data_IF_262786479347
#
_entry.id   IF_262786479347
#
_cell.length_a   1.000
_cell.length_b   1.000
_cell.length_c   1.000
_cell.angle_alpha   90.00
_cell.angle_beta   90.00
_cell.angle_gamma   90.00
#
_symmetry.space_group_name_H-M   'P 1'
#
loop_
_entity.id
_entity.type
_entity.pdbx_description
1 polymer ?
#
# COMPACT_ATOMS: atom_id res chain seq x y z
N UNK A 1 6.45 37.02 24.17
CA UNK A 1 6.59 36.32 22.97
C UNK A 1 8.02 35.37 23.86
N UNK A 2 7.68 34.16 23.08
CA UNK A 2 8.89 33.24 23.33
C UNK A 2 9.87 32.94 21.99
N UNK A 3 10.97 33.29 21.70
CA UNK A 3 11.81 32.81 20.08
C UNK A 3 12.78 31.29 20.40
N UNK A 4 13.24 31.17 19.57
CA UNK A 4 14.23 29.89 19.52
C UNK A 4 15.27 30.29 20.64
N UNK A 5 15.74 31.01 20.39
CA UNK A 5 16.73 31.31 21.21
C UNK A 5 16.29 31.44 22.96
N UNK A 6 15.03 31.85 22.99
CA UNK A 6 14.68 31.75 24.64
C UNK A 6 14.15 30.31 25.13
N UNK A 7 14.17 29.35 24.40
CA UNK A 7 13.78 27.83 24.23
C UNK A 7 15.24 27.13 24.69
N UNK A 8 15.92 27.60 23.84
CA UNK A 8 17.25 26.85 23.81
C UNK A 8 18.49 27.61 25.20
N UNK A 9 18.04 28.87 25.58
CA UNK A 9 18.47 28.86 26.49
C UNK A 9 18.13 28.54 27.55
N UNK A 10 17.15 27.20 27.96
CA UNK A 10 16.72 26.74 29.59
C UNK A 10 17.63 25.43 29.97
N UNK A 11 17.72 24.91 30.93
CA UNK A 11 18.41 24.24 31.31
C UNK A 11 18.15 22.75 30.77
N UNK A 12 16.81 22.47 30.74
CA UNK A 12 16.37 21.24 29.95
C UNK A 12 16.92 21.23 28.34
N UNK A 13 17.21 22.43 27.88
CA UNK A 13 17.66 22.02 26.57
C UNK A 13 19.14 22.08 26.33
N UNK A 14 19.95 22.16 27.42
CA UNK A 14 21.30 21.94 27.14
C UNK A 14 22.31 20.55 26.53
N UNK A 15 22.73 20.92 25.43
CA UNK A 15 22.88 19.54 24.93
C UNK A 15 22.43 19.36 23.58
N UNK A 16 21.56 20.58 23.26
CA UNK A 16 20.40 20.21 21.80
C UNK A 16 21.05 21.43 21.29
N UNK A 17 20.93 21.19 19.70
CA UNK A 17 21.58 22.43 18.71
C UNK A 17 20.63 22.46 18.24
N UNK A 18 19.96 24.57 18.12
CA UNK A 18 19.22 24.61 17.45
C UNK A 18 19.09 25.16 15.91
N UNK A 19 20.23 24.45 15.77
CA UNK A 19 20.80 24.03 14.31
C UNK A 19 19.89 22.84 13.85
N UNK A 20 20.12 21.75 14.33
CA UNK A 20 19.17 20.73 14.04
C UNK A 20 17.86 20.93 14.11
N UNK A 21 17.41 21.39 14.71
CA UNK A 21 16.10 21.69 14.66
C UNK A 21 15.49 22.46 13.38
N UNK A 22 16.13 23.82 13.39
CA UNK A 22 16.13 24.71 12.46
C UNK A 22 16.23 23.58 10.78
N UNK A 23 17.03 22.79 10.76
CA UNK A 23 17.32 22.34 9.64
C UNK A 23 16.40 20.58 9.53
N UNK A 24 15.55 20.38 10.50
CA UNK A 24 14.42 19.40 10.67
C UNK A 24 13.08 19.68 9.76
N UNK A 25 12.62 21.33 10.38
CA UNK A 25 11.89 22.05 9.97
C UNK A 25 12.23 22.91 8.52
N UNK A 26 12.60 22.85 7.95
CA UNK A 26 13.23 22.77 6.65
C UNK A 26 13.21 21.72 5.77
N UNK A 27 13.49 20.65 6.54
CA UNK A 27 13.71 19.59 5.46
C UNK A 27 12.06 19.05 5.78
N UNK A 28 11.43 19.20 6.79
CA UNK A 28 9.83 18.91 6.92
C UNK A 28 9.19 19.59 5.88
N UNK A 29 9.31 20.62 5.78
CA UNK A 29 8.76 21.77 5.64
C UNK A 29 7.53 21.16 4.11
N UNK A 30 6.58 21.19 4.22
CA UNK A 30 5.54 20.77 2.74
C UNK A 30 4.96 21.83 2.29
N UNK A 31 4.18 22.08 0.98
CA UNK A 31 2.89 23.40 0.77
C UNK A 31 1.99 22.66 0.86
N UNK A 32 1.05 23.65 1.50
CA UNK A 32 -0.02 23.47 1.48
C UNK A 32 -1.01 23.56 -0.19
N UNK A 33 -1.01 22.63 -1.30
CA UNK A 33 -1.24 22.84 -2.33
C UNK A 33 -2.05 23.67 -2.42
N UNK A 34 -3.61 22.97 -2.33
CA UNK A 34 -4.45 24.12 -2.41
C UNK A 34 -4.54 26.11 -2.12
N UNK A 35 -4.04 26.35 -0.89
CA UNK A 35 -3.69 27.17 -0.41
C UNK A 35 -2.58 28.18 -1.57
N UNK A 36 -1.65 27.11 -1.81
CA UNK A 36 -0.47 27.52 -2.58
C UNK A 36 -0.97 27.97 -4.28
N UNK A 37 -2.07 27.04 -4.89
CA UNK A 37 -2.37 27.35 -6.09
C UNK A 37 -3.19 28.92 -6.01
N UNK A 38 -4.63 28.41 -4.44
CA UNK A 38 -5.12 29.97 -4.64
C UNK A 38 -4.48 31.69 -4.47
N UNK A 39 -3.29 31.06 -3.53
CA UNK A 39 -2.16 32.47 -3.67
C UNK A 39 -1.97 32.98 -5.09
N UNK A 40 -1.01 31.95 -5.50
CA UNK A 40 -0.77 32.13 -6.93
C UNK A 40 -1.50 32.78 -7.69
N UNK A 41 -2.78 32.08 -7.79
CA UNK A 41 -4.00 32.93 -8.90
C UNK A 41 -4.28 34.50 -8.51
N UNK A 42 -4.02 34.44 -7.09
CA UNK A 42 -4.44 36.13 -6.80
C UNK A 42 -3.46 36.55 -7.01
N UNK A 43 -2.16 36.36 -6.45
CA UNK A 43 -0.93 37.36 -7.17
C UNK A 43 -0.69 37.76 -8.02
N UNK A 44 -1.50 36.20 -9.52
CA UNK A 44 -1.77 36.87 -10.81
C UNK A 44 -2.46 37.57 -10.97
N UNK A 45 -3.52 37.75 -10.66
CA UNK A 45 -4.69 38.97 -10.77
C UNK A 45 -3.98 40.34 -9.92
N UNK A 46 -2.91 40.84 -9.43
CA UNK A 46 -2.19 41.81 -9.24
C UNK A 46 -2.55 42.05 -7.47
N UNK A 47 -2.97 40.92 -7.05
CA UNK A 47 -2.97 41.04 -5.15
C UNK A 47 -1.77 40.56 -4.62
N UNK A 48 -1.59 42.18 -3.72
CA UNK A 48 -0.08 41.57 -3.03
C UNK A 48 -0.63 40.86 -1.60
N UNK A 49 0.14 39.40 -1.40
CA UNK A 49 0.42 38.24 -0.68
C UNK A 49 1.52 38.47 0.55
N UNK A 50 0.76 38.50 1.55
CA UNK A 50 1.36 38.19 2.43
C UNK A 50 1.54 37.10 3.78
N UNK A 51 2.52 36.57 4.32
CA UNK A 51 2.17 35.64 5.37
C UNK A 51 2.22 36.51 6.75
N UNK A 52 1.41 36.17 7.65
CA UNK A 52 1.42 36.26 9.12
C UNK A 52 1.88 35.38 10.34
N UNK A 53 2.64 35.35 11.04
CA UNK A 53 2.41 33.74 11.98
C UNK A 53 2.95 33.94 13.28
N UNK A 54 2.35 33.48 14.26
CA UNK A 54 2.58 33.41 15.16
C UNK A 54 3.54 31.59 15.45
N UNK A 55 5.11 32.15 15.59
CA UNK A 55 5.77 31.37 15.71
C UNK A 55 7.34 31.75 16.21
N UNK A 56 7.72 30.91 16.88
CA UNK A 56 8.95 31.01 17.65
C UNK A 56 10.30 31.05 17.08
N UNK A 57 9.81 30.57 15.73
CA UNK A 57 11.43 30.69 14.53
C UNK A 57 11.09 32.06 14.34
N UNK A 58 12.69 32.34 13.43
CA UNK A 58 12.60 33.67 12.96
C UNK A 58 11.93 33.28 11.69
N UNK A 59 11.80 35.00 11.46
CA UNK A 59 11.53 35.38 10.08
C UNK A 59 12.18 34.54 8.80
N UNK A 60 13.84 35.00 9.00
CA UNK A 60 14.41 34.32 7.85
C UNK A 60 14.18 32.62 7.61
N UNK A 61 13.60 31.85 8.78
CA UNK A 61 13.94 30.14 8.84
C UNK A 61 12.43 30.21 8.38
N UNK A 62 11.23 30.87 8.15
CA UNK A 62 9.92 30.88 7.75
C UNK A 62 9.89 30.96 5.85
N UNK A 63 10.59 32.29 5.93
CA UNK A 63 11.19 32.75 4.49
C UNK A 63 11.58 31.19 3.76
N UNK A 64 12.85 30.74 3.98
CA UNK A 64 13.34 29.20 3.69
C UNK A 64 12.43 28.39 3.51
N UNK A 65 11.35 28.47 4.52
CA UNK A 65 10.35 27.62 4.46
C UNK A 65 9.12 27.70 3.27
N UNK A 66 8.76 28.70 3.03
CA UNK A 66 7.89 28.91 2.49
C UNK A 66 8.90 29.28 1.02
N UNK A 67 9.38 29.63 0.94
CA UNK A 67 10.50 29.26 -0.45
C UNK A 67 10.49 28.22 -0.80
N UNK A 68 10.93 27.32 -0.41
CA UNK A 68 11.10 25.50 -0.80
C UNK A 68 9.73 25.16 -1.02
N UNK A 69 8.41 25.71 -0.37
CA UNK A 69 7.36 24.92 -0.66
C UNK A 69 6.69 25.74 -1.46
N UNK A 70 7.65 26.72 -2.40
CA UNK A 70 7.06 27.29 -3.71
C UNK A 70 6.39 28.75 -3.62
N UNK A 71 6.36 29.48 -2.72
CA UNK A 71 5.93 30.71 -2.37
C UNK A 71 6.68 31.79 -2.87
N UNK A 72 7.27 31.97 -3.52
CA UNK A 72 8.43 32.69 -4.55
C UNK A 72 7.89 34.03 -4.69
N UNK A 73 6.73 34.77 -4.61
CA UNK A 73 5.47 35.43 -4.80
C UNK A 73 5.37 36.29 -3.88
N UNK A 74 5.99 36.04 -2.41
CA UNK A 74 5.03 36.98 -1.17
C UNK A 74 6.37 38.15 -1.55
N UNK A 75 4.98 39.46 -1.25
CA UNK A 75 5.37 40.67 -0.83
C UNK A 75 5.97 40.94 0.35
N UNK A 76 5.54 39.96 1.37
CA UNK A 76 6.25 40.17 2.68
C UNK A 76 5.68 38.86 3.81
N UNK A 77 6.06 38.91 5.25
CA UNK A 77 5.88 38.60 6.07
C UNK A 77 6.30 38.76 7.07
N UNK A 78 5.01 38.89 8.10
CA UNK A 78 5.12 39.05 9.78
C UNK A 78 5.12 38.15 10.82
N UNK A 79 6.10 37.66 11.42
CA UNK A 79 6.71 37.08 12.90
C UNK A 79 6.18 37.11 13.67
N UNK A 80 5.46 36.80 14.94
CA UNK A 80 5.24 36.83 16.27
C UNK A 80 6.50 37.57 17.28
N UNK A 81 7.48 36.01 16.73
CA UNK A 81 8.99 36.57 17.20
C UNK A 81 10.01 37.61 17.00
N UNK A 82 9.52 38.46 15.83
CA UNK A 82 10.59 39.61 15.51
C UNK A 82 10.17 40.80 16.34
N UNK A 83 8.79 40.78 16.07
CA UNK A 83 7.65 41.54 16.65
C UNK A 83 7.26 42.03 18.37
N UNK A 84 7.90 40.82 18.94
CA UNK A 84 7.22 40.53 20.17
C UNK A 84 5.44 40.75 20.51
N UNK A 85 4.65 40.55 19.57
CA UNK A 85 3.13 40.69 19.95
C UNK A 85 2.69 39.43 18.84
N UNK A 86 1.42 38.87 19.02
CA UNK A 86 0.30 37.66 18.53
C UNK A 86 -0.80 38.15 17.64
N UNK A 87 -0.79 37.51 17.15
CA UNK A 87 -2.00 37.47 15.91
C UNK A 87 -3.16 37.77 16.95
N UNK A 88 -3.41 36.48 18.02
CA UNK A 88 -4.28 36.62 19.25
C UNK A 88 -4.71 37.96 19.72
N UNK A 89 -4.01 38.61 20.07
CA UNK A 89 -3.95 40.14 20.70
C UNK A 89 -4.46 41.14 19.73
N UNK A 90 -4.67 40.78 18.27
CA UNK A 90 -5.16 41.91 17.42
C UNK A 90 -3.67 42.68 17.02
N UNK A 91 -2.51 42.60 17.76
CA UNK A 91 -1.47 43.66 17.65
C UNK A 91 -0.29 43.36 16.42
N UNK A 92 -0.29 42.16 16.18
CA UNK A 92 0.41 41.61 14.75
C UNK A 92 -0.26 41.92 13.72
N UNK A 93 -1.46 42.07 13.34
CA UNK A 93 -2.11 42.85 12.58
C UNK A 93 -2.18 44.29 12.51
N UNK A 94 -1.80 44.69 13.77
CA UNK A 94 -1.72 46.12 13.80
C UNK A 94 -0.48 46.66 12.99
N UNK A 95 0.30 45.79 13.49
CA UNK A 95 2.11 45.75 12.74
C UNK A 95 1.81 46.04 11.24
N UNK A 96 1.31 44.63 10.88
CA UNK A 96 1.03 44.31 9.10
C UNK A 96 0.45 45.56 8.36
N UNK A 97 -0.80 45.83 9.29
CA UNK A 97 -1.20 47.40 8.31
C UNK A 97 -0.85 48.95 8.82
N UNK A 98 0.01 48.45 9.77
CA UNK A 98 1.22 49.84 9.66
C UNK A 98 2.13 50.03 8.71
N UNK A 99 2.47 48.78 8.96
CA UNK A 99 4.15 49.04 7.65
C UNK A 99 3.64 48.69 6.61
N UNK A 100 2.73 48.07 5.95
CA UNK A 100 2.09 47.87 4.64
C UNK A 100 1.23 49.05 4.00
N UNK A 101 1.13 49.94 5.00
CA UNK A 101 0.53 51.27 4.43
C UNK A 101 -1.17 50.73 4.12
N UNK A 102 -1.81 49.58 4.49
CA UNK A 102 -2.69 49.04 4.32
C UNK A 102 -4.09 49.23 4.84
N UNK A 103 -5.16 49.54 4.51
CA UNK A 103 -6.47 50.10 5.39
C UNK A 103 -6.84 48.50 5.16
N UNK A 104 -7.58 48.17 6.42
CA UNK A 104 -8.32 46.61 7.30
C UNK A 104 -9.13 46.31 6.06
N UNK A 105 -10.01 47.22 6.06
CA UNK A 105 -10.94 46.79 4.89
C UNK A 105 -10.51 45.98 3.62
N UNK A 106 -9.47 46.65 3.32
CA UNK A 106 -8.90 46.26 1.97
C UNK A 106 -8.16 44.69 1.70
N UNK A 107 -7.91 43.99 3.38
CA UNK A 107 -7.42 43.15 3.67
C UNK A 107 -8.18 41.68 3.53
N UNK A 108 -7.94 40.28 3.11
CA UNK A 108 -8.61 39.40 3.71
C UNK A 108 -7.76 38.31 4.15
N UNK A 109 -8.07 38.25 5.35
CA UNK A 109 -7.39 36.87 6.19
C UNK A 109 -7.51 35.46 5.99
N UNK A 110 -6.56 34.82 5.70
CA UNK A 110 -7.30 33.52 5.82
C UNK A 110 -6.38 32.30 6.52
N UNK A 111 -7.05 31.72 7.38
CA UNK A 111 -6.32 30.97 8.68
C UNK A 111 -6.99 30.18 9.36
N UNK A 112 -6.40 28.93 10.21
CA UNK A 112 -7.58 27.96 10.80
C UNK A 112 -7.13 28.09 12.15
N UNK A 113 -6.83 28.94 12.66
CA UNK A 113 -7.13 29.02 14.28
C UNK A 113 -8.36 30.20 14.58
N UNK A 114 -9.48 29.97 15.16
CA UNK A 114 -10.38 30.86 15.24
C UNK A 114 -9.72 32.27 15.85
N UNK A 115 -9.32 31.29 17.36
CA UNK A 115 -8.85 32.46 18.40
C UNK A 115 -7.62 32.93 17.59
N UNK A 116 -6.44 32.66 16.95
CA UNK A 116 -5.51 33.13 16.75
C UNK A 116 -6.07 34.76 15.28
N UNK A 117 -6.28 33.47 14.49
CA UNK A 117 -6.59 34.29 13.00
C UNK A 117 -7.69 34.80 12.73
N UNK A 118 -9.27 34.55 13.12
CA UNK A 118 -10.37 34.95 13.07
C UNK A 118 -10.72 35.91 13.92
N UNK A 119 -10.69 35.51 15.31
CA UNK A 119 -11.24 36.43 15.99
C UNK A 119 -9.53 37.42 15.83
N UNK A 120 -8.50 37.59 16.27
CA UNK A 120 -7.16 38.42 16.31
C UNK A 120 -7.56 39.27 14.81
N UNK A 121 -7.66 38.76 13.35
CA UNK A 121 -7.92 39.52 12.80
C UNK A 121 -9.19 40.64 12.67
N UNK A 122 -10.36 40.27 13.45
CA UNK A 122 -11.50 40.96 13.60
C UNK A 122 -10.90 42.06 14.73
N UNK A 123 -10.42 42.05 15.71
CA UNK A 123 -9.79 42.81 16.65
C UNK A 123 -8.81 43.85 16.06
N UNK A 124 -8.04 43.91 14.81
CA UNK A 124 -7.16 44.29 13.82
C UNK A 124 -8.54 45.63 12.76
N UNK A 125 -9.36 44.70 13.15
CA UNK A 125 -10.84 45.55 11.73
C UNK A 125 -10.77 44.73 10.24
N UNK A 126 -9.58 43.43 10.22
CA UNK A 126 -9.74 42.28 8.92
C UNK A 126 -10.63 41.74 9.34
N UNK A 127 -11.31 41.41 7.86
CA UNK A 127 -12.20 40.50 7.21
C UNK A 127 -10.81 39.34 7.44
N UNK A 128 -11.80 37.67 7.88
CA UNK A 128 -11.33 36.65 8.05
C UNK A 128 -12.42 35.53 7.45
N UNK A 129 -10.85 34.69 6.60
CA UNK A 129 -11.77 33.46 6.45
C UNK A 129 -11.19 32.26 7.15
N UNK A 130 -12.55 31.34 7.99
CA UNK A 130 -11.48 30.45 8.73
C UNK A 130 -11.47 29.24 7.50
N UNK A 131 -9.88 28.55 7.58
CA UNK A 131 -10.17 27.43 7.26
C UNK A 131 -9.49 26.33 7.70
N UNK A 132 -10.54 25.62 7.92
CA UNK A 132 -10.34 24.69 8.72
C UNK A 132 -9.26 23.33 8.23
N UNK A 133 -8.61 23.17 9.21
CA UNK A 133 -7.59 22.28 9.26
C UNK A 133 -7.97 20.88 10.02
N UNK A 134 -7.80 19.77 9.02
CA UNK A 134 -8.41 18.63 9.51
C UNK A 134 -7.33 17.87 10.96
N UNK A 135 -7.64 17.53 12.07
CA UNK A 135 -7.09 17.65 13.22
C UNK A 135 -6.57 15.73 13.01
N UNK A 136 -4.91 16.04 12.51
CA UNK A 136 -4.39 14.54 12.45
C UNK A 136 -4.57 13.93 14.40
N UNK A 137 -4.57 13.02 14.32
CA UNK A 137 -4.49 11.77 15.80
C UNK A 137 -3.07 12.29 15.61
N UNK A 138 -2.81 12.56 17.54
CA UNK A 138 -1.22 13.00 17.68
C UNK A 138 -0.61 11.69 18.49
N UNK A 139 -1.60 10.37 18.61
CA UNK A 139 -1.48 9.58 19.32
C UNK A 139 -0.31 8.64 18.92
N UNK A 140 0.25 8.76 17.69
CA UNK A 140 1.01 8.00 17.11
C UNK A 140 1.28 9.21 16.16
N UNK A 141 2.97 9.49 16.49
CA UNK A 141 3.48 10.24 15.25
C UNK A 141 3.77 9.74 13.94
N UNK A 142 4.13 8.53 14.44
CA UNK A 142 4.61 8.08 12.62
C UNK A 142 3.21 7.79 11.92
N UNK A 143 1.95 7.66 12.34
CA UNK A 143 0.75 7.62 11.62
C UNK A 143 0.36 8.89 11.48
N UNK A 144 0.55 9.89 12.44
CA UNK A 144 1.02 11.68 12.18
C UNK A 144 1.23 11.91 10.77
N UNK A 145 2.65 11.68 10.75
CA UNK A 145 3.32 12.38 9.74
C UNK A 145 2.46 11.67 7.96
N UNK A 146 2.47 10.66 8.31
CA UNK A 146 1.62 9.70 7.04
C UNK A 146 0.48 10.54 6.61
N UNK A 147 -0.33 10.67 7.88
CA UNK A 147 -1.88 11.30 7.48
C UNK A 147 -1.51 12.46 7.20
N UNK A 148 -0.63 13.76 7.52
CA UNK A 148 -0.49 14.99 7.13
C UNK A 148 0.47 14.60 6.10
N UNK A 149 0.95 14.20 5.57
CA UNK A 149 1.42 13.69 4.20
C UNK A 149 0.92 13.52 2.72
N UNK A 150 -0.35 12.48 3.70
CA UNK A 150 -1.10 12.23 2.16
C UNK A 150 -2.41 13.40 2.39
N UNK A 151 -2.98 14.25 3.52
CA UNK A 151 -3.77 15.78 3.36
C UNK A 151 -3.08 16.03 2.33
N UNK A 152 -1.96 17.33 2.19
CA UNK A 152 -1.28 17.59 2.01
C UNK A 152 -1.35 17.25 0.35
N UNK A 153 -1.07 16.35 -0.28
CA UNK A 153 -1.15 15.78 -1.75
C UNK A 153 -2.56 15.53 -2.30
N UNK A 154 -2.99 14.81 -1.36
CA UNK A 154 -4.30 14.11 -1.79
C UNK A 154 -5.20 15.48 -3.08
N UNK A 155 -5.30 16.45 -2.36
CA UNK A 155 -5.89 17.55 -3.33
C UNK A 155 -5.49 17.70 -4.98
N UNK A 156 -4.24 16.95 -5.41
CA UNK A 156 -3.76 16.87 -7.11
C UNK A 156 -4.48 16.18 -7.53
N UNK A 157 -5.37 14.53 -6.81
CA UNK A 157 -5.69 13.35 -7.30
C UNK A 157 -7.38 13.70 -6.94
N UNK A 158 -7.90 12.91 -7.95
CA UNK A 158 -9.11 12.76 -8.35
C UNK A 158 -9.85 11.36 -8.52
N UNK A 159 -11.08 10.75 -7.88
CA UNK A 159 -11.64 9.57 -7.70
C UNK A 159 -10.49 8.37 -7.87
N UNK A 160 -9.81 7.32 -8.98
CA UNK A 160 -9.12 6.35 -8.52
C UNK A 160 -7.51 6.39 -8.14
N UNK A 161 -7.64 7.57 -8.47
CA UNK A 161 -5.48 7.53 -8.17
C UNK A 161 -5.45 8.48 -6.79
N UNK A 162 -6.99 9.27 -6.10
CA UNK A 162 -7.06 9.41 -4.79
C UNK A 162 -7.18 8.45 -3.92
N UNK A 163 -7.39 7.42 -4.61
CA UNK A 163 -7.69 5.95 -3.53
C UNK A 163 -6.30 5.17 -3.71
N UNK A 164 -5.68 5.41 -4.86
CA UNK A 164 -4.56 4.72 -5.34
C UNK A 164 -3.01 5.74 -4.19
N UNK A 165 -3.28 6.61 -3.90
CA UNK A 165 -2.32 7.46 -3.29
C UNK A 165 -2.35 7.18 -2.13
N UNK A 166 -4.09 7.31 -1.14
CA UNK A 166 -4.27 7.93 0.37
C UNK A 166 -4.17 6.22 1.06
N UNK A 167 -4.71 5.13 0.06
CA UNK A 167 -5.24 3.95 0.53
C UNK A 167 -3.99 2.66 -0.19
N UNK A 168 -3.95 2.42 -1.33
CA UNK A 168 -3.39 1.05 -1.78
C UNK A 168 -1.62 1.63 -1.41
N UNK A 169 -1.31 3.09 -1.93
CA UNK A 169 0.10 3.09 -2.02
C UNK A 169 0.55 3.34 -0.45
N UNK A 170 -0.20 3.64 0.81
CA UNK A 170 0.79 3.43 2.06
C UNK A 170 0.78 2.01 2.48
N UNK A 171 -0.23 0.96 2.14
CA UNK A 171 -0.25 -0.21 2.20
C UNK A 171 0.82 -0.90 1.79
N UNK A 172 0.75 -0.77 -0.41
CA UNK A 172 1.96 -1.32 -1.17
C UNK A 172 3.32 -1.25 -0.39
N UNK A 173 3.35 0.53 0.32
CA UNK A 173 4.90 0.88 0.96
C UNK A 173 5.35 0.42 1.71
N UNK A 174 4.43 0.29 2.96
CA UNK A 174 4.69 -0.58 4.27
C UNK A 174 4.80 -2.13 3.59
N UNK A 175 3.77 -2.89 3.03
CA UNK A 175 3.88 -4.16 2.86
C UNK A 175 5.59 -4.65 1.96
N UNK A 176 5.92 -3.60 1.41
CA UNK A 176 6.81 -4.04 0.35
C UNK A 176 8.34 -3.69 0.83
N UNK A 177 8.15 -2.92 2.20
CA UNK A 177 9.34 -2.89 3.20
C UNK A 177 9.57 -3.75 4.04
N UNK A 178 8.38 -4.37 5.01
CA UNK A 178 8.61 -5.70 5.63
C UNK A 178 8.50 -6.71 4.48
N UNK A 179 8.69 -6.63 3.47
CA UNK A 179 9.04 -8.12 2.47
C UNK A 179 10.72 -7.93 2.66
N UNK A 180 11.60 -6.92 2.56
CA UNK A 180 12.31 -6.19 2.37
C UNK A 180 13.28 -6.89 3.63
N UNK A 181 12.82 -6.25 4.94
CA UNK A 181 13.33 -7.03 6.33
C UNK A 181 12.91 -8.49 6.19
N UNK A 182 11.95 -9.37 6.02
CA UNK A 182 11.74 -10.83 5.66
C UNK A 182 12.87 -11.25 4.93
N UNK A 183 13.32 -10.41 3.58
CA UNK A 183 14.58 -11.27 2.81
C UNK A 183 15.24 -10.86 3.49
N UNK A 184 16.05 -10.15 4.41
CA UNK A 184 17.18 -9.49 4.91
C UNK A 184 17.57 -10.77 5.82
N UNK A 185 16.40 -11.79 6.39
CA UNK A 185 16.56 -12.75 7.73
C UNK A 185 17.00 -14.03 6.76
N UNK A 186 16.56 -13.86 5.54
CA UNK A 186 16.98 -15.09 4.39
C UNK A 186 17.82 -14.54 3.70
N UNK A 187 19.11 -14.84 4.01
CA UNK A 187 20.27 -14.61 2.85
C UNK A 187 20.36 -15.64 1.78
N UNK A 188 20.26 -14.98 0.28
CA UNK A 188 20.49 -15.70 -1.02
C UNK A 188 19.42 -16.16 -1.31
N UNK A 189 18.49 -15.92 -0.59
CA UNK A 189 16.84 -16.54 -0.93
C UNK A 189 16.49 -15.03 -2.25
N UNK A 190 15.67 -15.88 -2.76
CA UNK A 190 14.74 -15.03 -3.73
C UNK A 190 13.72 -14.64 -3.96
N UNK A 191 12.71 -13.65 -4.12
CA UNK A 191 11.62 -13.25 -3.81
C UNK A 191 10.94 -13.75 -4.83
N UNK A 192 9.71 -14.60 -4.99
CA UNK A 192 9.05 -15.09 -6.12
C UNK A 192 7.56 -14.78 -6.00
N UNK A 193 7.02 -13.42 -6.45
CA UNK A 193 5.73 -13.15 -6.73
C UNK A 193 4.67 -13.78 -7.17
N UNK A 194 3.57 -14.55 -6.76
CA UNK A 194 2.58 -15.27 -6.98
C UNK A 194 1.64 -14.36 -7.76
N UNK A 195 1.51 -14.67 -9.33
CA UNK A 195 0.55 -14.56 -10.20
C UNK A 195 -0.81 -14.95 -9.91
N UNK A 196 -1.80 -14.01 -10.23
CA UNK A 196 -1.78 -12.59 -10.60
C UNK A 196 -1.55 -11.41 -9.39
N UNK A 197 -2.08 -11.96 -8.09
CA UNK A 197 -2.69 -11.36 -7.07
C UNK A 197 -1.71 -10.08 -6.58
N UNK A 198 -0.14 -10.66 -6.91
CA UNK A 198 0.88 -10.30 -6.68
C UNK A 198 2.10 -9.22 -7.49
N UNK A 199 0.59 -9.23 -8.74
CA UNK A 199 1.94 -8.29 -9.62
C UNK A 199 1.83 -6.83 -9.62
N UNK A 200 1.08 -5.92 -8.56
CA UNK A 200 1.36 -4.43 -8.10
C UNK A 200 2.43 -4.70 -7.17
N UNK A 201 2.35 -5.45 -6.10
CA UNK A 201 3.80 -5.46 -5.10
C UNK A 201 4.39 -5.65 -5.77
N UNK A 202 4.95 -6.78 -6.77
CA UNK A 202 6.44 -6.65 -7.47
C UNK A 202 6.65 -5.62 -7.98
N UNK A 203 5.73 -4.59 -8.97
CA UNK A 203 6.30 -3.29 -9.66
C UNK A 203 6.83 -2.37 -8.55
N UNK A 204 5.67 -2.44 -7.25
CA UNK A 204 6.33 -1.13 -6.03
C UNK A 204 7.58 -1.71 -5.47
N UNK A 205 7.89 -3.21 -5.19
CA UNK A 205 9.25 -3.68 -4.56
C UNK A 205 10.12 -3.15 -5.38
N UNK A 206 10.16 -3.38 -6.41
CA UNK A 206 11.13 -3.13 -7.65
C UNK A 206 11.58 -1.53 -7.99
N UNK A 207 10.68 -0.97 -7.58
CA UNK A 207 11.14 0.57 -7.41
C UNK A 207 11.51 0.93 -6.33
N UNK A 208 11.70 0.36 -4.83
CA UNK A 208 11.51 0.88 -3.53
C UNK A 208 13.35 0.17 -3.02
N UNK A 209 12.93 -1.26 -4.21
CA UNK A 209 14.46 -1.70 -4.13
C UNK A 209 15.07 -2.30 -5.50
N UNK A 210 15.54 -1.78 -6.43
CA UNK A 210 15.63 -2.15 -7.37
C UNK A 210 17.30 -2.44 -8.12
N UNK A 211 17.83 -2.83 -6.62
CA UNK A 211 18.90 -3.67 -6.64
C UNK A 211 18.51 -5.34 -6.43
N UNK A 212 17.12 -5.14 -5.60
CA UNK A 212 17.37 -6.95 -5.41
C UNK A 212 16.46 -7.86 -6.34
N UNK A 213 16.65 -9.30 -6.69
CA UNK A 213 16.73 -10.02 -7.95
C UNK A 213 14.93 -10.36 -7.19
N UNK A 214 13.90 -9.80 -8.49
CA UNK A 214 12.55 -10.74 -8.13
C UNK A 214 12.10 -11.62 -9.17
N UNK A 215 11.03 -12.38 -8.91
CA UNK A 215 10.88 -13.36 -10.52
C UNK A 215 9.06 -13.35 -10.14
N UNK A 216 8.62 -13.36 -11.07
CA UNK A 216 7.26 -13.95 -11.33
C UNK A 216 6.80 -15.02 -11.59
N UNK A 217 5.62 -15.45 -10.91
CA UNK A 217 5.74 -16.68 -10.91
C UNK A 217 4.16 -17.15 -11.39
N UNK A 218 3.93 -17.41 -12.39
CA UNK A 218 2.99 -18.06 -12.90
C UNK A 218 2.00 -19.15 -12.67
N UNK A 219 1.90 -19.43 -10.98
CA UNK A 219 1.53 -20.69 -11.07
C UNK A 219 -0.01 -20.56 -10.17
N UNK A 220 -1.03 -21.22 -9.72
CA UNK A 220 -2.01 -21.60 -9.35
C UNK A 220 -2.48 -22.53 -8.82
N UNK A 221 -3.34 -22.82 -8.11
CA UNK A 221 -3.90 -24.60 -7.52
C UNK A 221 -4.33 -25.09 -8.47
N UNK A 222 -4.90 -24.84 -9.97
CA UNK A 222 -5.30 -25.49 -10.87
C UNK A 222 -4.29 -25.72 -11.75
N UNK A 223 -3.16 -24.83 -12.15
CA UNK A 223 -2.50 -25.47 -12.88
C UNK A 223 -1.34 -26.35 -12.64
N UNK A 224 -1.58 -26.64 -11.32
CA UNK A 224 -0.29 -27.83 -10.36
C UNK A 224 -1.71 -29.20 -10.34
N UNK A 225 -2.69 -29.09 -10.39
CA UNK A 225 -3.46 -30.53 -10.13
C UNK A 225 -3.08 -31.39 -11.17
N UNK A 226 -2.59 -31.10 -12.84
CA UNK A 226 -1.80 -32.62 -13.20
C UNK A 226 -1.06 -32.71 -13.35
N UNK A 227 -0.02 -31.99 -12.31
CA UNK A 227 1.45 -32.59 -11.93
C UNK A 227 0.94 -33.54 -10.10
N UNK A 228 0.27 -33.21 -9.32
CA UNK A 228 -0.50 -33.88 -8.39
C UNK A 228 -1.24 -34.80 -8.59
N UNK A 229 -1.76 -35.12 -10.00
CA UNK A 229 -2.88 -36.32 -10.41
C UNK A 229 -1.55 -37.04 -10.85
N UNK A 230 -0.50 -36.61 -11.65
CA UNK A 230 0.94 -37.63 -12.21
C UNK A 230 1.52 -38.30 -10.60
N UNK A 231 1.73 -37.58 -9.74
CA UNK A 231 2.46 -37.39 -8.96
C UNK A 231 1.62 -38.84 -7.48
N UNK A 232 0.53 -38.74 -7.75
CA UNK A 232 -0.67 -39.30 -6.91
C UNK A 232 -1.02 -39.06 -5.54
N UNK A 233 -0.79 -37.90 -5.51
CA UNK A 233 -1.15 -36.64 -4.32
C UNK A 233 -2.38 -36.38 -3.88
N UNK A 234 -3.01 -37.53 -3.68
CA UNK A 234 -4.58 -37.51 -3.75
C UNK A 234 -5.20 -36.32 -2.71
N UNK A 235 -4.79 -36.20 -1.42
CA UNK A 235 -5.20 -35.28 -0.21
C UNK A 235 -4.58 -34.53 -0.79
N UNK A 236 -3.74 -33.87 -1.84
CA UNK A 236 -3.30 -32.17 -1.82
C UNK A 236 -3.93 -31.69 -3.59
N UNK A 237 -4.30 -32.80 -3.98
CA UNK A 237 -5.17 -32.80 -5.10
C UNK A 237 -6.82 -32.29 -4.83
N UNK A 238 -7.35 -32.87 -3.82
CA UNK A 238 -8.34 -32.79 -3.01
C UNK A 238 -8.56 -31.13 -2.41
N UNK A 239 -7.42 -31.03 -1.69
CA UNK A 239 -7.12 -29.76 -1.51
C UNK A 239 -7.23 -28.50 -2.29
N UNK A 240 -6.69 -28.68 -3.48
CA UNK A 240 -5.93 -27.62 -4.68
C UNK A 240 -7.68 -27.47 -5.46
N UNK A 241 -8.88 -28.20 -5.30
CA UNK A 241 -9.91 -28.59 -6.20
C UNK A 241 -11.03 -27.57 -5.31
N UNK A 242 -11.80 -26.71 -6.02
CA UNK A 242 -12.68 -25.82 -5.70
C UNK A 242 -13.54 -26.68 -4.46
N UNK A 243 -14.02 -26.06 -3.28
CA UNK A 243 -15.05 -25.86 -2.77
C UNK A 243 -16.08 -25.99 -2.77
N UNK A 244 -16.71 -26.78 -3.78
CA UNK A 244 -18.56 -26.62 -4.41
C UNK A 244 -18.65 -27.88 -4.36
N UNK A 245 -20.06 -27.96 -5.02
CA UNK A 245 -20.23 -29.56 -5.90
C UNK A 245 -19.66 -29.68 -7.37
N UNK A 246 -18.98 -30.25 -7.62
CA UNK A 246 -18.69 -30.20 -9.31
C UNK A 246 -18.62 -31.93 -9.46
N UNK A 247 -19.10 -31.60 -10.90
CA UNK A 247 -18.87 -32.97 -11.80
C UNK A 247 -17.98 -34.45 -12.09
N UNK A 248 -18.04 -34.78 -12.44
CA UNK A 248 -16.54 -35.72 -12.50
C UNK A 248 -16.40 -35.46 -14.14
N UNK A 249 -16.92 -34.91 -14.60
CA UNK A 249 -15.71 -34.24 -16.09
C UNK A 249 -15.35 -32.19 -15.70
N UNK A 250 -16.25 -32.03 -14.58
CA UNK A 250 -15.53 -31.07 -14.56
C UNK A 250 -13.84 -30.99 -13.41
N UNK A 251 -13.75 -32.18 -12.55
CA UNK A 251 -12.88 -32.45 -11.84
C UNK A 251 -12.04 -32.90 -12.56
N UNK A 252 -12.18 -33.72 -13.66
CA UNK A 252 -10.82 -34.17 -14.83
C UNK A 252 -10.53 -33.32 -15.62
N UNK A 253 -11.32 -32.32 -16.01
CA UNK A 253 -10.87 -30.50 -16.57
C UNK A 253 -10.04 -30.23 -15.55
N UNK A 254 -9.77 -29.80 -14.10
CA UNK A 254 -9.18 -29.33 -13.26
C UNK A 254 -7.96 -30.21 -13.48
N UNK A 255 -7.64 -31.47 -13.82
CA UNK A 255 -6.99 -32.45 -13.66
C UNK A 255 -6.49 -32.70 -14.95
N UNK A 256 -6.65 -31.37 -15.69
CA UNK A 256 -5.77 -31.98 -17.49
C UNK A 256 -6.21 -33.29 -17.89
N UNK A 257 -7.19 -33.96 -17.88
CA UNK A 257 -7.61 -35.39 -18.63
C UNK A 257 -8.91 -35.78 -18.66
N UNK A 258 -8.93 -36.77 -19.62
CA UNK A 258 -10.32 -37.24 -19.14
C UNK A 258 -11.48 -37.96 -18.58
N UNK A 259 -12.25 -37.42 -18.36
CA UNK A 259 -13.14 -38.75 -17.28
C UNK A 259 -13.93 -39.61 -17.61
N UNK A 260 -13.88 -40.84 -16.98
CA UNK A 260 -14.57 -42.04 -17.55
C UNK A 260 -16.44 -42.21 -17.22
N UNK A 261 -16.22 -42.07 -18.61
CA UNK A 261 -17.88 -42.34 -19.38
C UNK A 261 -19.08 -42.47 -18.06
N UNK A 262 -18.60 -43.37 -17.54
CA UNK A 262 -19.44 -44.16 -16.24
C UNK A 262 -19.71 -42.75 -14.72
N UNK A 263 -18.95 -41.85 -14.81
CA UNK A 263 -18.72 -41.05 -13.87
C UNK A 263 -18.71 -39.43 -14.29
N UNK A 264 -18.78 -39.44 -15.60
CA UNK A 264 -18.87 -38.24 -15.72
C UNK A 264 -19.83 -36.85 -15.49
N UNK A 265 -21.38 -37.64 -15.11
CA UNK A 265 -22.77 -37.17 -14.52
C UNK A 265 -22.35 -36.85 -13.46
N UNK A 266 -21.83 -38.22 -12.35
CA UNK A 266 -21.76 -38.06 -10.97
C UNK A 266 -21.19 -36.66 -10.09
N UNK A 267 -21.75 -35.95 -9.63
CA UNK A 267 -21.68 -34.88 -8.72
C UNK A 267 -20.96 -35.28 -7.80
N UNK A 268 -19.77 -34.77 -7.21
CA UNK A 268 -19.22 -34.54 -6.04
C UNK A 268 -19.25 -33.50 -5.44
N UNK A 269 -19.38 -33.19 -4.19
CA UNK A 269 -19.58 -32.16 -2.79
C UNK A 269 -18.08 -31.95 -2.39
N UNK A 270 -17.61 -31.16 -2.96
CA UNK A 270 -16.34 -31.10 -2.26
C UNK A 270 -16.02 -30.23 -1.31
N UNK A 271 -17.26 -29.81 -0.78
CA UNK A 271 -17.35 -28.64 0.26
C UNK A 271 -17.73 -29.67 1.69
N UNK A 272 -18.25 -30.60 2.00
CA UNK A 272 -18.74 -31.15 2.70
C UNK A 272 -17.99 -32.15 2.93
N UNK A 273 -18.04 -33.07 1.46
CA UNK A 273 -17.32 -34.37 1.55
C UNK A 273 -16.56 -34.93 0.50
N UNK A 274 -15.37 -34.05 0.47
CA UNK A 274 -14.40 -33.64 -0.38
C UNK A 274 -13.66 -35.33 -0.80
N UNK A 275 -13.72 -36.42 0.33
CA UNK A 275 -13.19 -37.54 -0.19
C UNK A 275 -13.83 -38.68 -0.95
N UNK A 276 -15.09 -38.59 -1.15
CA UNK A 276 -15.77 -38.80 -1.98
C UNK A 276 -15.11 -38.71 -3.65
N UNK A 277 -14.65 -37.58 -3.67
CA UNK A 277 -14.21 -37.67 -5.28
C UNK A 277 -12.63 -38.32 -5.66
N UNK A 278 -12.20 -39.16 -4.41
CA UNK A 278 -10.71 -39.78 -4.21
C UNK A 278 -11.23 -41.27 -4.91
N UNK A 279 -12.15 -41.80 -5.47
CA UNK A 279 -12.21 -42.93 -5.92
C UNK A 279 -12.17 -42.70 -7.55
N UNK A 280 -12.72 -41.49 -8.14
CA UNK A 280 -12.97 -40.55 -9.34
C UNK A 280 -11.31 -40.56 -9.48
N UNK A 281 -10.28 -39.77 -8.74
CA UNK A 281 -9.10 -39.20 -8.95
C UNK A 281 -8.08 -40.78 -8.68
N UNK A 282 -8.71 -41.69 -8.66
CA UNK A 282 -8.11 -43.30 -8.61
C UNK A 282 -7.75 -43.54 -9.69
N UNK A 283 -9.28 -43.67 -10.61
CA UNK A 283 -9.23 -43.74 -11.73
C UNK A 283 -8.96 -42.72 -13.59
N UNK A 284 -8.62 -41.72 -13.01
CA UNK A 284 -7.88 -40.46 -13.36
C UNK A 284 -6.68 -41.16 -14.02
N UNK A 285 -6.67 -40.96 -15.94
CA UNK A 285 -5.27 -41.15 -16.20
C UNK A 285 -4.53 -40.14 -16.36
N UNK A 286 -3.25 -40.39 -16.09
CA UNK A 286 -2.09 -39.38 -15.76
C UNK A 286 -2.24 -38.14 -17.16
N UNK A 287 -2.46 -37.44 -16.59
CA UNK A 287 -2.61 -36.06 -17.75
C UNK A 287 -1.21 -35.67 -19.01
N UNK A 288 -1.06 -35.85 -19.72
CA UNK A 288 -0.03 -35.19 -20.71
C UNK A 288 0.16 -33.89 -20.65
N UNK A 289 -0.37 -33.07 -19.71
CA UNK A 289 -0.14 -31.82 -19.29
C UNK A 289 1.11 -31.76 -17.83
N UNK A 290 0.97 -32.83 -17.21
CA UNK A 290 2.21 -32.97 -16.36
C UNK A 290 3.40 -32.69 -16.77
N UNK A 291 4.21 -33.11 -17.49
CA UNK A 291 5.51 -33.12 -18.14
C UNK A 291 5.78 -31.22 -18.28
N UNK A 292 4.59 -30.29 -19.00
CA UNK A 292 4.50 -29.12 -19.21
C UNK A 292 4.85 -28.13 -17.83
N UNK A 293 3.92 -29.26 -16.87
CA UNK A 293 4.04 -28.02 -15.16
C UNK A 293 5.71 -28.37 -14.85
N UNK A 294 5.60 -29.53 -14.79
CA UNK A 294 7.58 -30.03 -14.42
C UNK A 294 8.10 -28.91 -15.29
N UNK A 295 8.02 -28.85 -16.39
CA UNK A 295 9.00 -28.21 -17.29
C UNK A 295 9.39 -27.00 -16.94
N UNK A 296 7.97 -26.31 -16.36
CA UNK A 296 7.98 -24.76 -16.24
C UNK A 296 8.48 -24.41 -14.91
N UNK A 297 7.98 -25.07 -13.99
CA UNK A 297 8.82 -25.25 -12.78
C UNK A 297 10.29 -25.37 -12.55
N UNK A 298 10.66 -26.27 -13.19
CA UNK A 298 12.30 -26.29 -13.31
C UNK A 298 12.91 -25.20 -13.81
N UNK A 299 12.32 -24.64 -14.90
CA UNK A 299 12.83 -23.27 -15.89
C UNK A 299 12.62 -22.62 -14.21
N UNK A 300 11.83 -22.11 -13.74
CA UNK A 300 11.57 -21.47 -12.38
C UNK A 300 13.16 -21.29 -11.29
N UNK A 301 13.61 -22.64 -11.94
CA UNK A 301 14.82 -22.81 -10.71
C UNK A 301 14.64 -22.79 -9.28
N UNK A 302 13.74 -23.15 -8.61
CA UNK A 302 13.13 -22.77 -6.97
C UNK A 302 14.19 -23.70 -6.50
N UNK A 303 14.88 -22.69 -5.41
CA UNK A 303 15.74 -23.34 -4.54
C UNK A 303 14.90 -23.52 -3.02
N UNK A 304 15.34 -24.50 -2.06
CA UNK A 304 15.19 -24.54 -0.66
C UNK A 304 15.39 -23.38 0.13
N UNK A 305 14.47 -22.63 0.70
CA UNK A 305 14.51 -21.68 1.26
C UNK A 305 14.45 -20.01 0.44
N UNK A 306 13.84 -20.31 -1.00
CA UNK A 306 13.06 -18.84 -1.92
C UNK A 306 11.99 -18.34 -1.36
N UNK A 307 11.64 -17.73 -1.27
CA UNK A 307 10.57 -17.07 -0.69
C UNK A 307 9.33 -16.54 -1.38
N UNK A 308 8.59 -17.04 -0.87
CA UNK A 308 7.06 -17.42 -1.83
C UNK A 308 5.96 -15.65 -1.35
N UNK A 309 5.54 -14.61 -1.91
CA UNK A 309 5.41 -13.64 -1.88
C UNK A 309 3.66 -13.66 -2.43
N UNK A 310 2.61 -14.00 -1.73
CA UNK A 310 1.58 -14.31 -1.88
C UNK A 310 0.30 -13.04 -1.28
N UNK A 311 -0.61 -12.84 -1.89
CA UNK A 311 -2.17 -12.41 -1.23
C UNK A 311 -2.17 -13.02 -0.06
N UNK A 312 -2.58 -14.18 0.10
CA UNK A 312 -2.80 -15.20 1.11
C UNK A 312 -3.78 -15.58 1.71
N UNK A 313 -4.37 -15.70 2.74
CA UNK A 313 -5.43 -16.71 3.72
C UNK A 313 -5.46 -18.02 3.72
N UNK A 314 -4.99 -18.99 3.25
CA UNK A 314 -4.64 -20.28 3.68
C UNK A 314 -3.33 -20.84 3.48
N UNK A 315 -2.49 -20.44 2.61
CA UNK A 315 -1.27 -20.81 2.02
C UNK A 315 -1.34 -22.03 1.06
N UNK A 316 -2.37 -22.15 0.48
CA UNK A 316 -2.97 -23.34 -0.03
C UNK A 316 -1.67 -23.59 -1.20
N UNK A 317 -1.17 -22.28 -2.12
CA UNK A 317 -0.44 -22.42 -2.83
C UNK A 317 1.02 -22.57 -2.91
N UNK A 318 1.35 -22.51 -1.75
CA UNK A 318 3.04 -23.07 -0.90
C UNK A 318 2.50 -23.90 -0.77
N UNK A 319 1.89 -24.58 -0.05
CA UNK A 319 1.86 -26.13 0.72
C UNK A 319 2.19 -27.30 -1.08
N UNK A 320 0.94 -26.62 -2.14
CA UNK A 320 0.92 -27.22 -3.03
C UNK A 320 2.86 -27.41 -3.74
N UNK A 321 3.35 -26.36 -3.81
CA UNK A 321 4.63 -25.93 -4.59
C UNK A 321 5.50 -26.91 -3.78
N UNK A 322 5.77 -26.69 -2.32
CA UNK A 322 7.03 -27.37 -1.67
C UNK A 322 6.61 -29.12 -1.70
N UNK A 323 5.15 -29.66 -1.96
CA UNK A 323 4.77 -30.97 -2.41
C UNK A 323 5.39 -31.49 -3.69
N UNK A 324 4.86 -30.42 -4.74
CA UNK A 324 5.82 -31.04 -5.90
C UNK A 324 6.61 -30.85 -6.24
N UNK A 325 7.46 -29.94 -5.72
CA UNK A 325 8.70 -29.45 -6.18
C UNK A 325 9.55 -30.30 -5.02
N UNK A 326 9.40 -31.44 -3.87
CA UNK A 326 10.45 -31.23 -2.92
C UNK A 326 11.28 -30.47 -2.13
N UNK A 327 10.90 -29.68 -2.13
CA UNK A 327 11.88 -28.57 -1.48
C UNK A 327 10.85 -27.30 -0.71
N UNK A 328 11.36 -27.06 0.47
CA UNK A 328 10.97 -26.19 1.47
C UNK A 328 11.16 -24.62 0.69
N UNK A 329 10.12 -24.49 1.03
CA UNK A 329 9.80 -22.63 0.44
C UNK A 329 9.11 -21.87 1.80
N UNK A 330 10.01 -20.41 1.95
CA UNK A 330 9.60 -19.70 3.12
C UNK A 330 8.12 -18.70 2.13
N UNK A 331 6.94 -18.23 2.69
CA UNK A 331 5.74 -17.77 2.54
C UNK A 331 5.81 -16.64 3.44
N UNK A 332 6.03 -15.36 2.65
CA UNK A 332 5.23 -13.95 3.54
C UNK A 332 4.04 -13.88 2.66
N UNK A 333 2.71 -13.66 3.56
CA UNK A 333 1.54 -13.52 3.13
C UNK A 333 1.15 -12.09 3.28
N UNK A 334 -0.05 -11.65 2.69
CA UNK A 334 -0.48 -9.89 2.88
C UNK A 334 -0.92 -10.17 4.37
N UNK A 335 -1.74 -11.43 4.50
CA UNK A 335 -2.88 -11.77 5.17
C UNK A 335 -3.06 -13.05 5.71
N UNK A 336 -3.94 -13.95 6.51
CA UNK A 336 -3.99 -14.91 6.87
C UNK A 336 -5.27 -15.14 7.53
N UNK A 337 -5.98 -16.57 6.70
CA UNK A 337 -7.30 -17.08 7.76
C UNK A 337 -6.49 -18.28 8.75
N UNK A 338 -7.42 -18.30 9.58
CA UNK A 338 -7.60 -19.49 10.65
C UNK A 338 -6.86 -21.35 9.99
N UNK A 339 -7.05 -21.10 8.59
CA UNK A 339 -6.76 -22.53 7.96
C UNK A 339 -4.99 -22.43 7.43
N UNK A 340 -4.68 -21.15 7.55
CA UNK A 340 -2.78 -21.49 7.43
C UNK A 340 -2.60 -22.08 8.65
N UNK A 341 -2.31 -21.72 9.45
CA UNK A 341 -1.99 -22.24 10.56
C UNK A 341 -1.90 -23.32 10.97
N UNK A 342 -3.12 -23.94 10.60
CA UNK A 342 -3.46 -25.53 10.13
C UNK A 342 -2.41 -26.26 9.41
N UNK A 343 -2.10 -25.44 8.41
CA UNK A 343 -0.82 -26.00 7.27
C UNK A 343 0.50 -26.10 6.81
N UNK A 344 0.53 -24.33 7.99
CA UNK A 344 2.05 -24.10 7.40
C UNK A 344 2.58 -23.52 8.96
N UNK A 345 3.78 -23.85 9.22
CA UNK A 345 4.40 -23.07 11.10
C UNK A 345 4.93 -21.62 11.09
N UNK A 346 4.74 -21.41 11.99
CA UNK A 346 5.44 -19.73 12.12
C UNK A 346 6.58 -19.51 11.21
N UNK A 347 7.88 -20.70 11.23
CA UNK A 347 8.83 -20.66 10.70
C UNK A 347 9.15 -20.89 9.24
N UNK A 348 7.71 -21.30 8.80
CA UNK A 348 7.73 -21.52 7.30
C UNK A 348 6.97 -20.07 6.59
N UNK A 349 6.38 -19.39 7.41
CA UNK A 349 5.16 -18.88 6.87
C UNK A 349 5.41 -17.56 7.90
N UNK A 350 5.68 -16.22 7.27
CA UNK A 350 5.47 -14.91 7.67
C UNK A 350 4.11 -14.30 7.13
N UNK A 351 3.56 -13.55 7.92
CA UNK A 351 2.46 -12.68 7.60
C UNK A 351 2.28 -11.54 8.09
N UNK A 352 2.03 -10.47 7.38
CA UNK A 352 2.20 -9.12 7.69
C UNK A 352 0.62 -8.60 8.32
N UNK A 353 -0.45 -8.74 8.09
CA UNK A 353 -1.59 -8.23 8.25
C UNK A 353 -2.60 -9.46 9.17
N UNK A 354 -2.46 -9.43 10.74
CA UNK A 354 -3.54 -10.13 11.10
C UNK A 354 -3.20 -11.75 11.49
N UNK A 355 -1.53 -11.82 11.39
CA UNK A 355 -0.92 -12.51 12.16
C UNK A 355 -1.91 -13.24 13.77
N UNK A 356 -1.82 -14.25 14.21
CA UNK A 356 -2.32 -14.82 14.97
C UNK A 356 -3.86 -13.71 15.88
N UNK A 357 -4.15 -12.69 14.65
CA UNK A 357 -5.48 -12.02 15.40
C UNK A 357 -6.61 -12.37 14.43
N UNK A 358 -8.01 -12.29 14.73
CA UNK A 358 -8.91 -12.36 14.07
C UNK A 358 -9.09 -10.54 12.98
N UNK A 359 -8.94 -10.99 11.95
CA UNK A 359 -9.43 -10.21 11.03
C UNK A 359 -10.49 -9.33 11.12
N UNK A 360 -10.73 -8.13 11.09
CA UNK A 360 -12.01 -7.37 11.10
C UNK A 360 -12.96 -7.81 9.72
N UNK A 361 -14.25 -8.01 10.03
CA UNK A 361 -15.14 -8.41 8.98
C UNK A 361 -15.11 -7.40 7.73
N UNK A 362 -14.86 -6.36 7.74
CA UNK A 362 -14.76 -5.84 6.80
C UNK A 362 -13.94 -5.72 6.00
N UNK A 363 -12.58 -6.41 6.72
CA UNK A 363 -11.47 -6.38 5.85
C UNK A 363 -11.83 -7.71 5.07
N UNK A 364 -12.25 -9.10 6.13
CA UNK A 364 -12.67 -9.62 4.59
C UNK A 364 -13.62 -9.68 3.73
N UNK A 365 -14.69 -8.69 4.17
CA UNK A 365 -16.07 -7.94 2.78
C UNK A 365 -15.01 -7.45 1.52
N UNK A 366 -14.32 -6.94 1.99
CA UNK A 366 -13.39 -6.24 1.03
C UNK A 366 -12.04 -6.54 0.72
N UNK A 367 -11.46 -7.69 0.80
CA UNK A 367 -10.49 -8.32 0.21
C UNK A 367 -10.31 -8.36 -1.36
N UNK A 368 -11.99 -9.40 -1.85
CA UNK A 368 -12.40 -9.05 -3.54
C UNK A 368 -11.87 -8.04 -3.76
N UNK A 369 -12.21 -6.96 -3.50
CA UNK A 369 -12.00 -5.49 -4.12
C UNK A 369 -10.65 -5.42 -4.23
N UNK A 370 -9.82 -5.71 -2.50
CA UNK A 370 -8.24 -5.55 -2.57
C UNK A 370 -7.27 -6.49 -3.73
N UNK A 371 -7.84 -7.48 -3.84
CA UNK A 371 -7.32 -8.41 -5.05
C UNK A 371 -7.13 -7.82 -6.12
N UNK A 372 -8.30 -7.36 -6.34
CA UNK A 372 -8.61 -7.23 -7.58
C UNK A 372 -7.70 -6.09 -8.35
N UNK A 373 -7.83 -5.12 -7.31
CA UNK A 373 -6.65 -3.46 -7.60
C UNK A 373 -5.60 -3.81 -7.27
N UNK A 374 -4.48 -4.88 -7.01
CA UNK A 374 -3.17 -5.29 -6.48
C UNK A 374 -3.40 -6.07 -7.67
N UNK A 375 -4.39 -6.92 -8.82
CA UNK A 375 -4.16 -7.89 -9.23
C UNK A 375 -3.21 -7.95 -10.70
N UNK A 376 -2.80 -8.25 -11.70
CA UNK A 376 -2.92 -8.36 -13.11
C UNK A 376 -3.82 -8.54 -13.79
N UNK A 377 -4.11 -7.47 -14.64
CA UNK A 377 -5.25 -7.34 -15.76
C UNK A 377 -5.29 -8.66 -16.48
N UNK A 378 -5.10 -9.72 -16.11
CA UNK A 378 -4.73 -11.04 -16.81
C UNK A 378 -6.12 -12.17 -16.19
N UNK A 379 -6.20 -13.48 -17.25
CA UNK A 379 -7.16 -14.37 -16.21
C UNK A 379 -5.68 -15.23 -15.51
N UNK A 380 -6.64 -16.15 -14.75
CA UNK A 380 -6.10 -16.80 -13.87
C UNK A 380 -5.34 -18.26 -14.24
N UNK A 381 -3.95 -18.44 -14.31
CA UNK A 381 -3.18 -19.20 -14.70
C UNK A 381 -4.17 -20.94 -14.79
N UNK A 382 -4.35 -21.25 -16.36
CA UNK A 382 -4.99 -23.26 -16.45
C UNK A 382 -3.97 -23.49 -16.54
N UNK A 383 -2.70 -23.58 -16.95
CA UNK A 383 -1.36 -24.53 -16.91
C UNK A 383 -0.52 -24.21 -18.43
N UNK A 384 0.17 -25.10 -18.74
CA UNK A 384 1.16 -24.63 -19.81
C UNK A 384 1.30 -25.42 -20.88
N UNK A 385 1.84 -24.59 -21.86
CA UNK A 385 1.97 -25.66 -23.37
C UNK A 385 3.48 -25.38 -23.61
N UNK A 386 3.98 -27.16 -23.41
CA UNK A 386 4.99 -26.76 -23.79
C UNK A 386 5.27 -27.31 -25.22
N UNK A 387 6.58 -26.49 -26.11
CA UNK A 387 6.93 -26.92 -27.62
C UNK A 387 8.24 -27.20 -27.24
N UNK A 388 8.72 -27.72 -28.53
CA UNK A 388 10.30 -28.18 -28.90
C UNK A 388 11.42 -26.70 -28.07
N UNK A 389 10.59 -25.50 -28.46
CA UNK A 389 11.96 -24.09 -27.96
C UNK A 389 11.07 -23.36 -26.46
N UNK A 390 10.14 -23.51 -26.68
CA UNK A 390 9.37 -22.89 -25.28
C UNK A 390 8.44 -23.17 -24.47
N UNK A 391 8.09 -23.01 -23.20
CA UNK A 391 6.94 -22.80 -22.72
C UNK A 391 6.07 -21.65 -22.35
N UNK A 392 4.84 -21.56 -22.70
CA UNK A 392 3.81 -20.54 -22.40
C UNK A 392 2.65 -21.01 -21.60
N UNK A 393 2.33 -19.95 -20.97
CA UNK A 393 1.42 -19.79 -20.03
C UNK A 393 -0.19 -20.13 -20.26
N UNK A 394 -0.72 -20.44 -20.58
CA UNK A 394 -2.45 -20.73 -20.31
C UNK A 394 -3.03 -20.28 -19.42
N UNK A 395 -3.68 -18.85 -20.04
CA UNK A 395 -4.22 -17.98 -18.87
C UNK A 395 -5.87 -18.59 -19.13
N UNK A 396 -7.23 -18.22 -18.40
CA UNK A 396 -8.37 -18.20 -18.64
C UNK A 396 -8.73 -17.03 -19.11
N UNK A 397 -9.75 -17.10 -19.74
CA UNK A 397 -10.07 -15.52 -20.79
C UNK A 397 -10.45 -14.40 -19.56
N UNK A 398 -9.84 -13.03 -20.03
CA UNK A 398 -10.19 -11.76 -19.20
C UNK A 398 -11.89 -12.13 -18.69
N UNK A 399 -12.32 -11.68 -17.32
CA UNK A 399 -13.41 -11.22 -17.38
C UNK A 399 -13.19 -9.66 -17.09
N UNK A 400 -14.02 -8.83 -17.85
CA UNK A 400 -14.45 -7.67 -18.24
C UNK A 400 -14.89 -6.73 -16.96
N UNK A 401 -13.66 -5.74 -15.88
CA UNK A 401 -14.03 -5.60 -14.96
C UNK A 401 -14.96 -4.35 -15.37
N UNK A 402 -16.05 -4.83 -14.58
CA UNK A 402 -17.19 -3.69 -14.80
C UNK A 402 -17.41 -2.35 -13.47
N UNK A 403 -16.14 -2.48 -12.89
CA UNK A 403 -15.20 -1.26 -12.15
C UNK A 403 -14.55 -0.15 -12.44
N UNK A 404 -14.46 0.07 -14.06
CA UNK A 404 -13.54 0.68 -14.82
C UNK A 404 -14.47 0.90 -16.30
N UNK A 405 -15.77 0.81 -16.68
CA UNK A 405 -16.78 1.36 -17.19
C UNK A 405 -16.84 2.78 -16.59
#
# INVERSE_FOLDING_TARGET
>A
EVTLADIYARPCMAGYDPAAERAAELACAVPNLPVLQAARALHAQGKRIYYISDMYLPKAQLDAMLQKCGYTFLDGGFVSADYGVQKRSGKLFGVFLRETNTRAQDVLFIGDSWRADVAGAALGGIRAWHLPVEEVPRENLAAGAVAAFTANRLPRFSGAEACGFSVLGPLAVAYCQWLYAQAQQHPGARLFFLARDMYLMRQVYALLYPGEATAYLQVSRRSLCPLLLAQKQWDLLLTALPRQSLTGVQIAAYCGTACPPEQQAESYDLKHAPDTARSLLQTLAPPADADAVSAYLARQNLRAGDILVDIGSGGTTQMLLQAVCGIPLHGCQLSCDDRLRGRLSEAETAVFLFDGQPAPLLYWAGQPMLERLISEDVGATLGYTQTAQDITVRQAPQQPTALLA
#
